data_IF_947290594894
#
_entry.id   IF_947290594894
#
_cell.length_a   1.000
_cell.length_b   1.000
_cell.length_c   1.000
_cell.angle_alpha   90.00
_cell.angle_beta   90.00
_cell.angle_gamma   90.00
#
_symmetry.space_group_name_H-M   'P 1'
#
loop_
_entity.id
_entity.type
_entity.pdbx_description
1 polymer ?
#
# COMPACT_ATOMS: atom_id res chain seq x y z
N UNK A 1 -6.66 -16.73 -37.67
CA UNK A 1 -5.53 -17.28 -36.93
C UNK A 1 -5.12 -16.20 -35.98
N UNK A 2 -4.86 -15.12 -36.77
CA UNK A 2 -4.70 -13.70 -35.34
C UNK A 2 -5.30 -12.99 -34.57
N UNK A 3 -7.04 -13.43 -34.84
CA UNK A 3 -7.86 -13.11 -34.39
C UNK A 3 -7.89 -13.50 -33.07
N UNK A 4 -8.12 -15.00 -33.52
CA UNK A 4 -8.17 -16.28 -32.03
C UNK A 4 -6.79 -15.96 -31.11
N UNK A 5 -5.90 -15.55 -31.63
CA UNK A 5 -4.71 -15.22 -30.76
C UNK A 5 -4.34 -13.97 -29.75
N UNK A 6 -5.10 -12.85 -30.22
CA UNK A 6 -5.73 -11.56 -30.25
C UNK A 6 -6.92 -12.29 -28.71
N UNK A 7 -7.84 -13.14 -29.18
CA UNK A 7 -8.90 -13.16 -28.33
C UNK A 7 -8.16 -13.78 -26.73
N UNK A 8 -7.47 -14.89 -27.15
CA UNK A 8 -6.83 -15.70 -26.30
C UNK A 8 -6.11 -14.86 -25.26
N UNK A 9 -5.30 -13.85 -25.56
CA UNK A 9 -4.49 -13.16 -25.07
C UNK A 9 -5.42 -12.14 -23.96
N UNK A 10 -6.42 -11.37 -24.52
CA UNK A 10 -7.35 -11.04 -23.98
C UNK A 10 -8.16 -11.41 -22.94
N UNK A 11 -8.74 -12.70 -23.10
CA UNK A 11 -9.15 -13.51 -22.10
C UNK A 11 -8.14 -13.54 -20.89
N UNK A 12 -6.81 -14.05 -21.46
CA UNK A 12 -6.31 -14.49 -20.10
C UNK A 12 -5.59 -13.37 -19.19
N UNK A 13 -5.70 -12.09 -20.35
CA UNK A 13 -5.69 -10.59 -19.44
C UNK A 13 -6.65 -10.45 -18.61
N UNK A 14 -7.74 -10.45 -18.76
CA UNK A 14 -8.80 -10.66 -17.74
C UNK A 14 -9.10 -11.47 -16.42
N UNK A 15 -8.27 -13.01 -16.89
CA UNK A 15 -8.13 -13.53 -15.66
C UNK A 15 -7.16 -13.11 -14.47
N UNK A 16 -5.90 -12.74 -14.95
CA UNK A 16 -5.38 -12.36 -13.91
C UNK A 16 -6.12 -11.00 -13.39
N UNK A 17 -6.63 -10.01 -13.54
CA UNK A 17 -7.46 -9.20 -12.96
C UNK A 17 -8.25 -9.33 -12.74
N UNK A 18 -8.69 -10.63 -12.57
CA UNK A 18 -10.08 -11.04 -11.71
C UNK A 18 -9.75 -12.08 -10.39
N UNK A 19 -8.22 -12.72 -10.39
CA UNK A 19 -7.55 -13.34 -9.35
C UNK A 19 -7.10 -12.58 -8.80
N UNK A 20 -6.58 -11.19 -8.98
CA UNK A 20 -5.88 -10.33 -8.26
C UNK A 20 -6.47 -9.59 -7.06
N UNK A 21 -8.19 -8.77 -8.01
CA UNK A 21 -9.46 -8.64 -7.40
C UNK A 21 -9.84 -9.61 -6.00
N UNK A 22 -10.01 -11.16 -6.50
CA UNK A 22 -10.29 -11.80 -5.42
C UNK A 22 -9.08 -11.81 -3.84
N UNK A 23 -8.40 -11.87 -4.54
CA UNK A 23 -7.16 -12.29 -3.34
C UNK A 23 -7.05 -10.68 -2.61
N UNK A 24 -7.11 -9.75 -2.70
CA UNK A 24 -7.29 -8.36 -2.23
C UNK A 24 -8.42 -8.30 -1.07
N UNK A 25 -9.41 -8.79 -1.50
CA UNK A 25 -10.62 -8.80 -1.21
C UNK A 25 -10.86 -9.94 0.04
N UNK A 26 -10.25 -10.88 -0.43
CA UNK A 26 -9.91 -12.24 0.46
C UNK A 26 -9.14 -11.58 1.86
N UNK A 27 -8.30 -11.46 0.83
CA UNK A 27 -7.01 -10.87 2.22
C UNK A 27 -7.24 -9.57 3.43
N UNK A 28 -8.16 -8.82 3.18
CA UNK A 28 -8.54 -7.63 3.31
C UNK A 28 -9.62 -7.55 4.49
N UNK A 29 -10.77 -8.77 4.44
CA UNK A 29 -11.72 -9.31 4.75
C UNK A 29 -11.04 -10.75 6.12
N UNK A 30 -10.33 -11.03 5.96
CA UNK A 30 -9.56 -11.89 6.78
C UNK A 30 -8.99 -11.41 7.82
N UNK A 31 -8.50 -9.84 7.17
CA UNK A 31 -7.85 -9.37 8.79
C UNK A 31 -8.70 -8.44 9.07
N UNK A 32 -9.70 -7.65 8.58
CA UNK A 32 -11.03 -6.98 9.12
C UNK A 32 -12.06 -7.68 10.16
N UNK A 33 -11.43 -9.15 9.68
CA UNK A 33 -12.22 -9.99 10.84
C UNK A 33 -11.31 -10.76 12.05
N UNK A 34 -10.10 -10.32 12.26
CA UNK A 34 -9.06 -10.78 13.19
C UNK A 34 -8.81 -9.38 14.21
N UNK A 35 -8.97 -8.25 13.56
CA UNK A 35 -8.91 -7.00 14.53
C UNK A 35 -10.21 -5.98 13.76
N UNK A 36 -10.90 -5.52 14.98
CA UNK A 36 -11.77 -4.76 14.33
C UNK A 36 -11.14 -3.22 14.16
N UNK A 37 -10.14 -2.75 14.75
CA UNK A 37 -9.34 -1.58 14.12
C UNK A 37 -9.12 -1.77 12.85
N UNK A 38 -9.02 -2.83 12.16
CA UNK A 38 -8.56 -2.66 10.54
C UNK A 38 -9.57 -2.48 9.72
N UNK A 39 -9.82 -1.72 9.20
CA UNK A 39 -10.95 -1.18 8.36
C UNK A 39 -10.59 -1.95 6.48
N UNK A 40 -11.67 -2.57 6.85
CA UNK A 40 -11.59 -3.63 5.42
C UNK A 40 -11.67 -2.43 4.27
N UNK A 41 -12.41 -1.45 3.78
CA UNK A 41 -12.37 -0.48 3.09
C UNK A 41 -10.90 0.06 2.81
N UNK A 42 -10.41 0.44 4.06
CA UNK A 42 -9.17 1.21 3.70
C UNK A 42 -8.33 0.43 3.22
N UNK A 43 -8.16 -1.17 4.06
CA UNK A 43 -7.12 -2.24 3.23
C UNK A 43 -7.42 -2.18 1.64
N UNK A 44 -8.41 -2.28 1.26
CA UNK A 44 -8.78 -2.26 -0.09
C UNK A 44 -8.53 -1.30 -1.03
N UNK A 45 -8.79 -0.43 -0.76
CA UNK A 45 -8.42 0.92 -1.42
C UNK A 45 -6.89 1.26 -1.76
N UNK A 46 -6.01 0.88 0.11
CA UNK A 46 -5.21 0.98 -0.29
C UNK A 46 -3.86 0.37 -1.01
N UNK A 47 -4.51 -1.12 -1.00
CA UNK A 47 -3.61 -2.67 -1.80
C UNK A 47 -4.19 -2.58 -3.76
N UNK A 48 -5.40 -1.72 -3.89
CA UNK A 48 -5.84 -1.27 -4.99
C UNK A 48 -5.37 -0.12 -6.17
N UNK A 49 -5.02 0.62 -5.57
CA UNK A 49 -4.45 1.95 -5.68
C UNK A 49 -2.77 1.69 -6.02
N UNK A 50 -1.97 0.65 -5.41
CA UNK A 50 -0.64 0.39 -5.38
C UNK A 50 -0.50 -0.83 -6.61
N UNK A 51 0.13 -0.29 -8.00
CA UNK A 51 -0.14 -1.19 -8.80
C UNK A 51 0.88 -2.76 -8.87
N UNK A 52 1.68 -2.56 -7.64
CA UNK A 52 2.27 -3.79 -7.52
C UNK A 52 1.45 -4.60 -6.82
N UNK A 53 0.48 -4.43 -6.00
CA UNK A 53 -0.12 -5.12 -5.17
C UNK A 53 -1.24 -5.57 -5.90
N UNK A 54 -2.16 -4.80 -6.48
CA UNK A 54 -2.85 -5.22 -7.90
C UNK A 54 -2.88 -6.32 -8.61
N UNK A 55 -1.37 -5.84 -9.40
CA UNK A 55 -0.65 -6.85 -10.07
C UNK A 55 -0.21 -8.18 -8.97
N UNK A 56 -0.46 -8.54 -7.78
CA UNK A 56 -0.03 -9.79 -7.56
C UNK A 56 -1.03 -10.99 -7.25
N UNK A 57 -0.23 -12.29 -7.59
CA UNK A 57 -1.39 -13.40 -7.73
C UNK A 57 -1.41 -14.36 -7.07
N UNK A 58 -0.26 -14.18 -5.75
CA UNK A 58 -0.25 -14.77 -4.44
C UNK A 58 -0.38 -14.39 -3.19
N UNK A 59 -0.35 -14.77 -2.25
CA UNK A 59 -0.84 -14.25 -1.02
C UNK A 59 1.12 -13.57 -0.55
N UNK A 60 1.67 -14.37 -1.06
CA UNK A 60 3.50 -13.74 -1.09
C UNK A 60 3.43 -12.67 -2.04
N UNK A 61 3.24 -12.76 -3.12
CA UNK A 61 3.81 -11.84 -3.63
C UNK A 61 2.74 -10.40 -3.51
N UNK A 62 1.11 -10.65 -2.77
CA UNK A 62 0.75 -9.28 -2.54
C UNK A 62 1.64 -8.38 -0.81
N UNK A 63 1.41 -9.56 0.14
CA UNK A 63 2.75 -8.75 0.77
C UNK A 63 3.62 -8.49 0.51
N UNK A 64 4.61 -9.02 -0.10
CA UNK A 64 6.53 -8.09 -0.14
C UNK A 64 5.53 -6.70 -1.24
N UNK A 65 4.80 -6.44 -1.97
CA UNK A 65 4.28 -5.65 -2.88
C UNK A 65 3.22 -4.31 -1.72
N UNK A 66 3.01 -4.98 -0.70
CA UNK A 66 2.52 -3.98 0.42
C UNK A 66 3.26 -3.42 1.24
N UNK A 67 4.22 -4.34 1.82
CA UNK A 67 4.80 -4.09 2.26
C UNK A 67 6.31 -2.72 1.84
N UNK A 68 6.22 -3.07 0.18
CA UNK A 68 7.55 -2.39 -0.76
C UNK A 68 6.23 -0.60 -0.38
N UNK A 69 5.10 -0.99 -1.00
CA UNK A 69 4.03 0.19 -0.81
C UNK A 69 4.12 0.99 0.87
N UNK A 70 4.12 0.04 1.62
CA UNK A 70 3.96 0.78 2.64
C UNK A 70 5.66 1.60 3.27
N UNK A 71 6.48 0.82 3.33
CA UNK A 71 8.13 1.29 3.31
C UNK A 71 8.06 2.83 2.43
N UNK A 72 8.08 3.14 0.98
CA UNK A 72 7.93 4.36 0.38
C UNK A 72 7.09 5.34 1.06
N UNK A 73 5.70 4.82 1.18
CA UNK A 73 4.84 6.05 2.18
C UNK A 73 5.32 6.62 3.10
N UNK A 74 6.04 5.24 4.10
CA UNK A 74 6.64 5.67 5.36
C UNK A 74 7.81 6.92 4.93
N UNK A 75 8.42 6.59 4.16
CA UNK A 75 9.99 7.46 3.66
C UNK A 75 8.95 8.77 3.29
N UNK A 76 7.89 9.10 2.30
CA UNK A 76 7.29 10.16 1.80
C UNK A 76 6.78 10.70 2.83
N UNK A 77 5.84 10.08 3.83
CA UNK A 77 5.40 11.44 5.06
C UNK A 77 6.90 11.82 5.74
N UNK A 78 7.70 10.98 6.24
CA UNK A 78 8.74 11.51 6.97
C UNK A 78 9.88 12.74 6.44
N UNK A 79 9.84 12.30 5.41
CA UNK A 79 10.39 13.37 4.15
C UNK A 79 9.36 14.84 4.10
N UNK A 80 8.24 14.45 3.78
CA UNK A 80 7.04 15.79 3.91
C UNK A 80 6.88 16.19 5.48
N UNK A 81 6.99 15.72 6.28
CA UNK A 81 7.00 16.08 7.71
C UNK A 81 8.79 17.13 8.33
N UNK A 82 9.69 16.50 7.56
CA UNK A 82 10.96 17.27 7.61
C UNK A 82 11.14 18.56 6.61
N UNK A 83 10.47 18.41 5.50
CA UNK A 83 10.07 19.55 4.88
C UNK A 83 9.31 20.99 5.71
N UNK A 84 8.20 20.75 6.02
CA UNK A 84 7.35 21.06 6.70
C UNK A 84 8.45 21.76 8.33
N UNK A 85 8.84 20.78 8.40
CA UNK A 85 10.10 21.84 9.46
C UNK A 85 10.89 22.71 9.52
N UNK A 86 11.68 22.26 8.21
CA UNK A 86 13.13 23.21 8.05
C UNK A 86 12.48 24.36 6.82
N UNK A 87 11.01 23.97 6.43
CA UNK A 87 10.62 25.54 6.08
C UNK A 87 10.10 26.77 6.99
N UNK A 88 9.93 25.76 8.13
CA UNK A 88 9.50 26.95 9.02
C UNK A 88 7.81 26.88 9.09
N UNK A 89 7.65 26.05 8.07
CA UNK A 89 6.20 26.03 8.12
C UNK A 89 4.98 25.47 8.95
N UNK A 90 6.01 24.96 10.28
CA UNK A 90 4.81 24.50 11.05
C UNK A 90 4.01 25.31 11.72
N UNK A 91 3.37 25.31 12.10
CA UNK A 91 2.70 26.58 13.18
C UNK A 91 2.92 26.15 14.61
N UNK A 92 2.97 27.86 15.70
CA UNK A 92 3.55 27.62 16.61
C UNK A 92 3.02 26.33 17.53
N UNK A 93 3.62 25.36 18.14
CA UNK A 93 3.33 24.42 18.92
C UNK A 93 3.23 23.20 18.36
N UNK A 94 3.58 22.76 17.02
CA UNK A 94 3.40 21.69 16.19
C UNK A 94 4.95 21.04 16.02
N UNK A 95 5.51 22.02 16.43
CA UNK A 95 7.53 21.28 16.05
C UNK A 95 7.78 19.89 16.79
N UNK A 96 7.26 19.82 18.24
CA UNK A 96 7.82 18.79 18.94
C UNK A 96 6.93 17.59 18.23
N UNK A 97 5.86 17.72 18.00
CA UNK A 97 4.86 16.48 17.65
C UNK A 97 5.19 15.98 16.83
N UNK A 98 5.69 17.21 15.20
CA UNK A 98 6.35 16.84 14.06
C UNK A 98 7.49 16.04 14.34
N UNK A 99 8.57 16.36 15.41
CA UNK A 99 9.95 15.97 15.75
C UNK A 99 9.52 14.13 15.95
N UNK A 100 8.31 13.81 16.60
CA UNK A 100 8.29 12.99 17.80
C UNK A 100 7.67 11.80 16.16
N UNK A 101 6.29 12.09 15.07
CA UNK A 101 6.52 11.19 14.03
C UNK A 101 7.49 11.21 13.12
N UNK A 102 8.80 11.83 12.84
CA UNK A 102 9.85 11.49 12.09
C UNK A 102 10.63 10.25 12.93
N UNK A 103 10.76 10.56 14.36
CA UNK A 103 10.87 9.29 15.01
C UNK A 103 9.89 7.74 14.64
N UNK A 104 8.97 7.95 14.43
CA UNK A 104 8.00 7.10 14.64
C UNK A 104 7.61 6.47 13.06
N UNK A 105 8.21 7.45 12.03
CA UNK A 105 8.09 7.08 10.75
C UNK A 105 9.17 6.44 10.18
N UNK A 106 10.74 6.54 11.23
CA UNK A 106 12.17 5.86 11.07
C UNK A 106 11.80 4.72 11.29
N UNK A 107 11.44 4.32 12.50
CA UNK A 107 11.59 3.29 13.25
C UNK A 107 10.57 2.14 12.54
N UNK A 108 9.45 3.17 11.64
CA UNK A 108 8.45 1.75 11.13
C UNK A 108 8.67 1.77 9.63
N UNK A 109 9.83 2.63 9.13
CA UNK A 109 10.80 1.83 7.74
C UNK A 109 12.16 0.98 8.64
N UNK A 110 12.63 1.01 9.36
CA UNK A 110 13.34 -0.10 9.65
C UNK A 110 13.07 -1.45 10.16
N UNK A 111 11.67 -1.51 11.03
CA UNK A 111 11.00 -2.47 10.90
C UNK A 111 10.75 -2.76 9.55
N UNK A 112 10.06 -2.49 8.20
CA UNK A 112 9.93 -3.15 6.98
C UNK A 112 10.85 -3.58 6.11
N UNK A 113 12.04 -3.49 6.40
CA UNK A 113 13.20 -3.52 6.11
C UNK A 113 14.28 -5.25 6.23
#
# INVERSE_FOLDING_TARGET
MKFAVFFVMFFLFLICFTTAQTLIQDSCKKAAAKDPLFKYDFCVKSLETDPHSKAATNLKGLLIASTKNTESNTINVGTEIRTILMDKKASHGIEIPLRDCIKLYTDGKDYLN
#
